data_IF_531666010652
#
_entry.id   IF_531666010652
#
_cell.length_a   1.000
_cell.length_b   1.000
_cell.length_c   1.000
_cell.angle_alpha   90.00
_cell.angle_beta   90.00
_cell.angle_gamma   90.00
#
_symmetry.space_group_name_H-M   'P 1'
#
loop_
_entity.id
_entity.type
_entity.pdbx_description
1 polymer ?
#
# COMPACT_ATOMS: atom_id res chain seq x y z
N UNK A 1 0.87 -16.06 -1.47
CA UNK A 1 0.81 -14.93 -1.79
C UNK A 1 -0.47 -14.65 -0.59
N UNK A 2 0.18 -13.80 0.68
CA UNK A 2 -0.54 -13.57 1.88
C UNK A 2 -1.85 -12.51 1.25
N UNK A 3 -3.50 -13.06 1.27
CA UNK A 3 -4.43 -11.79 1.20
C UNK A 3 -4.07 -10.51 1.28
N UNK A 4 -3.41 -10.14 2.13
CA UNK A 4 -3.44 -9.02 2.93
C UNK A 4 -2.53 -8.39 2.06
N UNK A 5 -1.33 -8.85 1.58
CA UNK A 5 -0.29 -8.20 0.30
C UNK A 5 -0.98 -7.81 -0.76
N UNK A 6 -1.96 -9.25 -1.17
CA UNK A 6 -2.26 -8.87 -2.67
C UNK A 6 -3.35 -7.64 -2.49
N UNK A 7 -4.46 -7.71 -1.70
CA UNK A 7 -5.69 -6.28 -1.15
C UNK A 7 -4.60 -4.98 -1.18
N UNK A 8 -3.51 -5.06 -0.46
CA UNK A 8 -2.48 -3.81 -0.45
C UNK A 8 -1.95 -3.40 -1.81
N UNK A 9 -1.28 -4.24 -2.65
CA UNK A 9 -1.43 -4.48 -3.80
C UNK A 9 -2.44 -3.46 -5.05
N UNK A 10 -3.55 -3.90 -4.83
CA UNK A 10 -4.68 -3.14 -5.27
C UNK A 10 -5.02 -2.19 -5.00
N UNK A 11 -5.32 -2.34 -3.84
CA UNK A 11 -5.27 -0.53 -3.11
C UNK A 11 -4.33 0.68 -3.54
N UNK A 12 -2.85 -0.10 -3.68
CA UNK A 12 -2.33 0.83 -3.98
C UNK A 12 -2.52 1.70 -5.39
N UNK A 13 -2.70 0.23 -6.33
CA UNK A 13 -2.67 0.84 -7.79
C UNK A 13 -3.97 1.56 -7.94
N UNK A 14 -4.99 0.94 -7.66
CA UNK A 14 -6.61 1.76 -7.67
C UNK A 14 -6.06 3.41 -7.29
N UNK A 15 -5.71 3.46 -5.93
CA UNK A 15 -5.62 4.82 -5.79
C UNK A 15 -4.44 5.65 -6.56
N UNK A 16 -3.46 5.48 -6.74
CA UNK A 16 -2.49 5.69 -7.63
C UNK A 16 -3.00 6.05 -9.21
N UNK A 17 -3.95 5.27 -9.97
CA UNK A 17 -4.69 5.56 -10.94
C UNK A 17 -5.98 6.81 -10.72
N UNK A 18 -6.67 6.37 -9.42
CA UNK A 18 -7.32 7.38 -9.00
C UNK A 18 -6.77 8.88 -9.11
N UNK A 19 -5.87 9.01 -8.75
CA UNK A 19 -5.00 10.22 -8.27
C UNK A 19 -4.54 10.98 -9.64
N UNK A 20 -3.54 9.85 -10.47
CA UNK A 20 -3.13 10.61 -11.93
C UNK A 20 -4.32 10.95 -12.55
N UNK A 21 -5.84 10.14 -12.49
CA UNK A 21 -6.94 10.44 -13.10
C UNK A 21 -7.23 11.87 -12.99
N UNK A 22 -7.58 12.53 -11.73
CA UNK A 22 -7.46 13.75 -11.55
C UNK A 22 -6.43 14.85 -11.44
N UNK A 23 -5.20 14.61 -11.90
CA UNK A 23 -3.89 15.20 -12.40
C UNK A 23 -4.74 15.29 -13.64
N UNK A 24 -4.87 14.49 -14.86
CA UNK A 24 -4.80 14.12 -15.73
C UNK A 24 -6.13 14.98 -16.60
N UNK A 25 -7.03 14.46 -16.16
CA UNK A 25 -7.99 14.68 -16.82
C UNK A 25 -9.02 16.03 -15.97
N UNK A 26 -8.47 16.13 -15.36
CA UNK A 26 -8.66 17.60 -14.22
C UNK A 26 -10.57 17.98 -14.31
N UNK A 27 -10.84 17.33 -14.18
CA UNK A 27 -12.56 16.73 -13.81
C UNK A 27 -13.12 18.14 -12.54
N UNK A 28 -14.07 17.94 -12.51
CA UNK A 28 -14.79 19.04 -11.92
C UNK A 28 -13.78 19.21 -10.53
N UNK A 29 -13.98 20.63 -9.83
CA UNK A 29 -12.83 20.35 -8.39
C UNK A 29 -13.51 19.72 -7.13
N UNK A 30 -14.86 19.39 -6.90
CA UNK A 30 -15.56 18.98 -6.14
C UNK A 30 -15.00 17.27 -6.04
N UNK A 31 -14.99 16.67 -7.45
CA UNK A 31 -14.14 15.78 -7.48
C UNK A 31 -13.13 15.40 -7.29
N UNK A 32 -11.94 16.14 -8.03
CA UNK A 32 -10.56 16.37 -7.22
C UNK A 32 -10.16 16.67 -5.74
N UNK A 33 -11.09 17.56 -5.14
CA UNK A 33 -11.04 17.24 -3.67
C UNK A 33 -11.30 15.65 -3.13
N UNK A 34 -12.63 15.34 -3.22
CA UNK A 34 -13.10 13.97 -3.45
C UNK A 34 -11.83 13.01 -3.13
N UNK A 35 -11.14 12.55 -4.37
CA UNK A 35 -10.18 12.15 -4.75
C UNK A 35 -9.39 12.02 -3.77
N UNK A 36 -8.51 13.27 -3.90
CA UNK A 36 -7.51 14.31 -2.78
C UNK A 36 -7.64 13.32 -1.53
N UNK A 37 -9.14 13.55 -0.66
CA UNK A 37 -9.27 13.46 0.58
C UNK A 37 -9.89 11.69 1.01
N UNK A 38 -9.87 11.19 -0.23
CA UNK A 38 -9.92 9.44 0.19
C UNK A 38 -8.69 8.63 -0.43
N UNK A 39 -8.21 9.07 -1.38
CA UNK A 39 -7.19 8.49 -2.60
C UNK A 39 -5.87 8.41 -2.07
N UNK A 40 -5.49 9.60 -1.72
CA UNK A 40 -4.09 10.23 -1.18
C UNK A 40 -3.72 9.45 0.75
N UNK A 41 -4.82 9.48 1.02
CA UNK A 41 -4.49 8.47 2.50
C UNK A 41 -4.49 7.18 2.16
N UNK A 42 -5.15 6.55 0.97
CA UNK A 42 -5.22 5.11 1.20
C UNK A 42 -4.16 4.74 0.25
N UNK A 43 -3.25 5.74 -0.25
CA UNK A 43 -2.22 5.27 -1.51
C UNK A 43 -0.79 5.28 -0.24
N UNK A 44 -0.78 5.88 0.96
CA UNK A 44 0.30 6.07 1.63
C UNK A 44 -0.27 5.17 2.51
N UNK A 45 -1.01 4.88 3.13
CA UNK A 45 -1.38 3.37 4.10
C UNK A 45 -1.30 2.34 3.14
N UNK A 46 -1.77 1.94 2.07
CA UNK A 46 -1.16 0.80 1.44
C UNK A 46 0.37 0.77 0.94
N UNK A 47 0.85 1.58 0.75
CA UNK A 47 2.19 1.53 1.10
C UNK A 47 3.38 1.44 2.33
N UNK A 48 2.36 1.88 3.39
CA UNK A 48 2.76 1.77 4.97
C UNK A 48 2.38 -0.23 4.93
N UNK A 49 1.34 -0.90 4.22
CA UNK A 49 0.75 -2.16 4.67
C UNK A 49 1.88 -3.25 3.57
N UNK A 50 2.59 -2.93 2.36
CA UNK A 50 2.81 -2.97 1.35
C UNK A 50 4.74 -3.44 2.32
N UNK A 51 4.81 -2.51 2.66
CA UNK A 51 6.27 -2.19 3.98
C UNK A 51 6.11 -3.33 5.27
N UNK A 52 5.09 -3.32 6.03
CA UNK A 52 5.08 -4.41 6.70
C UNK A 52 4.93 -5.73 6.30
N UNK A 53 4.29 -5.53 5.14
CA UNK A 53 4.14 -7.37 4.72
C UNK A 53 5.30 -7.89 3.93
N UNK A 54 6.01 -6.82 3.88
CA UNK A 54 7.86 -7.38 3.32
C UNK A 54 8.85 -7.71 4.47
N UNK A 55 8.43 -6.97 5.80
CA UNK A 55 9.40 -6.95 6.78
C UNK A 55 9.07 -8.53 7.85
N UNK A 56 7.64 -8.72 7.76
CA UNK A 56 7.49 -10.03 8.03
C UNK A 56 8.25 -11.38 7.42
N UNK A 57 8.19 -11.33 6.09
CA UNK A 57 8.86 -11.83 5.34
C UNK A 57 10.47 -12.50 5.82
N UNK A 58 11.08 -11.18 6.06
CA UNK A 58 12.81 -10.96 6.02
C UNK A 58 12.81 -11.81 7.83
N UNK A 59 11.95 -11.36 8.53
CA UNK A 59 11.92 -11.98 9.95
C UNK A 59 10.85 -13.84 9.86
N UNK A 60 10.59 -13.87 9.04
CA UNK A 60 10.62 -15.28 8.94
C UNK A 60 11.60 -16.27 8.43
N UNK A 61 12.34 -15.44 7.31
CA UNK A 61 13.42 -16.12 7.00
C UNK A 61 14.75 -16.26 7.98
N UNK A 62 14.98 -15.07 8.60
CA UNK A 62 15.81 -14.85 9.58
C UNK A 62 15.67 -15.68 10.36
N UNK A 63 14.88 -16.08 10.97
CA UNK A 63 14.55 -17.67 12.07
C UNK A 63 14.74 -18.63 11.62
N UNK A 64 14.73 -18.60 10.38
CA UNK A 64 14.74 -20.29 9.74
C UNK A 64 17.02 -20.30 9.61
N UNK A 65 17.17 -19.19 9.17
CA UNK A 65 19.02 -19.11 9.20
C UNK A 65 19.71 -19.11 10.31
N UNK A 66 18.61 -18.93 11.62
CA UNK A 66 19.43 -18.64 12.85
C UNK A 66 19.12 -19.23 14.16
N UNK A 67 18.18 -19.90 14.25
CA UNK A 67 17.18 -20.90 14.92
C UNK A 67 17.93 -20.57 16.17
N UNK A 68 19.35 -20.30 16.42
CA UNK A 68 19.67 -19.77 17.94
C UNK A 68 19.22 -18.30 18.86
N UNK A 69 18.96 -17.28 17.80
CA UNK A 69 19.18 -15.94 18.80
C UNK A 69 17.82 -15.48 19.22
N UNK A 70 16.94 -16.87 19.36
CA UNK A 70 15.72 -16.65 19.79
C UNK A 70 15.76 -16.50 21.48
N UNK A 71 16.22 -15.34 21.82
CA UNK A 71 16.47 -14.37 23.29
C UNK A 71 16.41 -12.95 22.98
#
# INVERSE_FOLDING_TARGET
MDKLKTVSWIVFIVSAAAILYALILNPASWIVYTISLVFIPLFILSLGLISMARGRKEDEEDKIKEPFIGY
#
